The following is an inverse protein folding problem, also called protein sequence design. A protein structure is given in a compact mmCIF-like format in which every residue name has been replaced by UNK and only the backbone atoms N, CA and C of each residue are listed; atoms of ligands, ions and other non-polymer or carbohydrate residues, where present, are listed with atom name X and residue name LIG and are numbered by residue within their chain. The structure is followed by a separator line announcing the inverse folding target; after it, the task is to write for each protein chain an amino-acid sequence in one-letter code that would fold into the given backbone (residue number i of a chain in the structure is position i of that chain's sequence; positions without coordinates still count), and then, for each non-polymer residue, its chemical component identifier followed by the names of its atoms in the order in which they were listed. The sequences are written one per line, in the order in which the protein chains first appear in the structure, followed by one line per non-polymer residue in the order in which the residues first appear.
data_IF_686248642237
#
_entry.id   IF_686248642237
#
_cell.length_a   1.000
_cell.length_b   1.000
_cell.length_c   1.000
_cell.angle_alpha   90.00
_cell.angle_beta   90.00
_cell.angle_gamma   90.00
#
_symmetry.space_group_name_H-M   'P 1'
#
loop_
_entity.id
_entity.type
_entity.pdbx_description
1 polymer ?
#
# COMPACT_ATOMS: atom_id res chain seq x y z
N UNK A 1 -59.03 -26.13 16.43
CA UNK A 1 -58.03 -24.80 16.52
C UNK A 1 -56.86 -25.14 15.57
N UNK A 2 -56.65 -24.78 14.28
CA UNK A 2 -56.03 -25.49 13.33
C UNK A 2 -54.68 -24.72 13.69
N UNK A 3 -52.97 -25.22 14.11
CA UNK A 3 -51.93 -24.92 14.16
C UNK A 3 -50.99 -26.09 13.34
N UNK A 4 -50.84 -24.91 12.21
CA UNK A 4 -49.86 -25.63 11.16
C UNK A 4 -49.32 -24.75 9.77
N UNK A 5 -49.42 -23.33 10.19
CA UNK A 5 -48.85 -22.88 8.84
C UNK A 5 -47.88 -21.66 9.18
N UNK A 6 -46.72 -22.19 9.90
CA UNK A 6 -45.49 -20.95 10.17
C UNK A 6 -43.98 -21.41 9.98
N UNK A 7 -44.16 -22.00 8.97
CA UNK A 7 -42.36 -22.65 8.57
C UNK A 7 -41.62 -21.68 7.69
N UNK A 8 -42.46 -21.15 6.70
CA UNK A 8 -42.01 -20.50 5.44
C UNK A 8 -41.67 -19.00 5.63
N UNK A 9 -42.49 -18.09 6.23
CA UNK A 9 -42.35 -16.81 6.73
C UNK A 9 -40.98 -16.08 7.57
N UNK A 10 -40.63 -17.40 8.31
CA UNK A 10 -39.11 -17.58 9.27
C UNK A 10 -38.02 -17.56 7.92
N UNK A 11 -37.76 -18.23 7.14
CA UNK A 11 -36.73 -18.71 6.53
C UNK A 11 -36.63 -17.19 5.07
N UNK A 12 -37.88 -16.84 4.82
CA UNK A 12 -37.31 -15.47 4.26
C UNK A 12 -36.57 -14.12 4.96
N UNK A 13 -37.44 -14.23 6.45
CA UNK A 13 -36.90 -13.26 6.87
C UNK A 13 -34.85 -13.51 7.62
N UNK A 14 -34.64 -15.11 7.53
CA UNK A 14 -33.13 -15.45 7.74
C UNK A 14 -32.29 -15.05 7.17
N UNK A 15 -32.99 -15.11 5.46
CA UNK A 15 -32.37 -15.03 4.26
C UNK A 15 -31.88 -13.58 4.09
N UNK A 16 -33.15 -12.07 4.40
CA UNK A 16 -32.85 -11.37 4.61
C UNK A 16 -31.85 -10.58 5.23
N UNK A 17 -31.60 -11.08 6.75
CA UNK A 17 -31.10 -10.62 7.45
C UNK A 17 -29.22 -11.18 7.08
N UNK A 18 -29.21 -12.40 6.67
CA UNK A 18 -27.81 -12.18 5.86
C UNK A 18 -27.37 -11.77 5.13
N UNK A 19 -28.23 -11.60 4.27
CA UNK A 19 -28.13 -10.23 2.94
C UNK A 19 -27.49 -8.77 3.43
N UNK A 20 -27.87 -8.39 4.91
CA UNK A 20 -27.85 -7.18 5.88
C UNK A 20 -26.72 -7.06 5.95
N UNK A 21 -25.99 -8.21 6.31
CA UNK A 21 -24.47 -7.86 7.07
C UNK A 21 -23.12 -8.07 6.43
N UNK A 22 -23.41 -7.71 4.64
CA UNK A 22 -22.17 -6.68 3.93
C UNK A 22 -22.05 -5.55 4.92
N UNK A 23 -21.51 -5.47 5.83
CA UNK A 23 -20.90 -4.36 6.71
C UNK A 23 -19.68 -3.92 5.38
N UNK A 24 -19.64 -2.54 4.62
CA UNK A 24 -18.72 -2.10 4.04
C UNK A 24 -17.99 -1.53 5.40
N UNK A 25 -16.78 -2.33 5.43
CA UNK A 25 -15.74 -2.41 6.35
C UNK A 25 -15.34 -0.77 5.21
N UNK A 26 -14.95 0.41 5.65
CA UNK A 26 -14.58 1.48 4.45
C UNK A 26 -12.59 0.74 4.75
N UNK A 27 -12.58 0.03 3.31
CA UNK A 27 -10.96 -0.11 3.15
C UNK A 27 -10.24 1.19 3.09
N UNK A 28 -9.34 1.31 3.94
CA UNK A 28 -8.78 3.01 4.13
C UNK A 28 -7.57 2.77 2.64
N UNK A 29 -7.93 4.02 1.34
CA UNK A 29 -7.18 3.60 0.68
C UNK A 29 -6.29 4.50 0.65
N UNK A 30 -5.11 4.45 0.13
CA UNK A 30 -3.58 5.07 0.93
C UNK A 30 -2.81 5.05 -1.34
N UNK A 31 -2.23 6.63 -1.30
CA UNK A 31 -1.53 6.48 -2.35
C UNK A 31 -0.38 6.91 -1.71
N UNK A 32 0.76 5.64 -2.22
CA UNK A 32 1.89 5.48 -1.86
C UNK A 32 3.11 6.60 -1.95
N UNK A 33 2.88 8.28 -2.13
CA UNK A 33 3.63 9.07 -3.04
C UNK A 33 5.09 8.80 -2.66
N UNK A 34 5.05 8.68 -0.42
CA UNK A 34 6.35 8.94 -0.53
C UNK A 34 7.28 7.70 -0.55
N UNK A 35 6.53 6.78 -0.46
CA UNK A 35 7.26 5.51 -1.08
C UNK A 35 6.66 4.38 -0.76
N UNK A 36 6.79 3.05 -1.43
CA UNK A 36 6.23 2.00 -0.53
C UNK A 36 7.38 1.02 -0.75
N UNK A 37 7.46 0.05 0.13
CA UNK A 37 8.84 -0.91 0.63
C UNK A 37 7.96 -2.41 1.36
N UNK A 38 8.44 -3.28 0.42
CA UNK A 38 8.17 -5.08 1.12
C UNK A 38 8.26 -4.78 2.72
N UNK A 39 7.66 -5.38 3.31
CA UNK A 39 8.23 -5.79 4.77
C UNK A 39 8.88 -6.73 5.37
N UNK A 40 9.58 -7.73 5.78
CA UNK A 40 10.24 -8.68 6.14
C UNK A 40 8.92 -10.22 5.79
N UNK A 41 7.69 -9.54 6.16
CA UNK A 41 6.83 -10.56 5.91
C UNK A 41 6.25 -10.18 4.29
N UNK A 42 6.30 -11.08 3.85
CA UNK A 42 5.41 -11.16 2.57
C UNK A 42 4.16 -10.50 2.18
N UNK A 43 3.44 -10.74 3.17
CA UNK A 43 2.01 -10.24 3.17
C UNK A 43 1.46 -8.60 3.11
N UNK A 44 2.77 -8.35 4.07
CA UNK A 44 2.45 -6.96 4.25
C UNK A 44 3.67 -5.94 3.71
N UNK A 45 3.26 -4.63 3.21
CA UNK A 45 4.51 -3.35 2.80
C UNK A 45 4.01 -2.03 3.32
N UNK A 46 4.81 -1.55 3.41
CA UNK A 46 4.92 -0.36 4.36
C UNK A 46 4.61 0.61 2.76
N UNK A 47 3.49 1.48 3.28
CA UNK A 47 3.28 3.04 2.40
C UNK A 47 3.42 3.69 2.78
N UNK A 48 4.04 4.97 2.44
CA UNK A 48 4.04 6.17 3.00
C UNK A 48 3.40 7.34 2.13
N UNK A 49 2.81 7.81 2.80
CA UNK A 49 1.57 9.14 1.88
C UNK A 49 2.20 9.70 1.48
N UNK A 50 1.68 11.03 0.90
CA UNK A 50 2.13 12.34 0.61
C UNK A 50 2.79 13.19 1.80
N UNK A 51 2.31 12.93 2.89
CA UNK A 51 2.78 14.02 4.20
C UNK A 51 3.99 12.67 4.60
N UNK A 52 4.25 11.93 4.48
CA UNK A 52 5.47 10.50 4.66
C UNK A 52 4.61 9.69 5.66
N UNK A 53 3.52 9.82 6.22
CA UNK A 53 2.76 9.32 7.15
C UNK A 53 2.86 7.73 6.96
N UNK A 54 3.67 6.96 7.74
CA UNK A 54 3.64 5.71 7.05
C UNK A 54 2.36 4.84 7.43
N UNK A 55 1.87 3.94 6.90
CA UNK A 55 0.69 2.76 6.19
C UNK A 55 1.15 1.33 6.35
N UNK A 56 0.77 0.53 7.04
CA UNK A 56 0.45 -0.66 7.05
C UNK A 56 -0.24 -1.09 5.69
N UNK A 57 0.07 -1.85 4.86
CA UNK A 57 -1.05 -2.00 3.88
C UNK A 57 -0.55 -3.81 3.43
N UNK A 58 -1.35 -4.65 3.37
CA UNK A 58 -1.44 -5.95 2.44
C UNK A 58 -0.88 -5.70 1.21
N UNK A 59 0.50 -6.66 1.16
CA UNK A 59 0.91 -6.03 -0.51
C UNK A 59 0.19 -6.73 -1.76
N UNK A 60 -0.66 -7.62 -1.52
CA UNK A 60 -1.27 -8.06 -2.74
C UNK A 60 -2.69 -6.72 -3.22
N UNK A 61 -2.28 -5.77 -2.17
CA UNK A 61 -3.77 -4.91 -2.31
C UNK A 61 -3.05 -3.44 -3.65
N UNK A 62 -1.82 -3.67 -3.10
CA UNK A 62 -0.87 -2.29 -3.43
C UNK A 62 -0.97 -2.70 -5.41
N UNK A 63 -1.13 -1.58 -6.06
CA UNK A 63 -1.46 -1.64 -7.16
C UNK A 63 -1.27 -0.22 -8.29
N UNK A 64 -0.52 -0.29 -9.26
CA UNK A 64 -1.05 0.94 -10.20
C UNK A 64 -1.32 -0.23 -11.74
N UNK A 65 -2.59 0.87 -12.14
CA UNK A 65 -2.61 -0.17 -13.59
C UNK A 65 -3.15 -1.75 -13.13
N UNK A 66 -3.35 -2.41 -12.33
CA UNK A 66 -3.44 -3.85 -12.42
C UNK A 66 -2.29 -4.41 -11.71
N UNK A 67 -0.92 -3.49 -11.95
CA UNK A 67 0.12 -4.10 -11.56
C UNK A 67 0.50 -3.68 -10.20
N UNK A 68 1.42 -4.98 -9.55
CA UNK A 68 2.12 -4.72 -8.09
C UNK A 68 3.45 -3.89 -7.93
N UNK A 69 3.92 -3.22 -9.33
CA UNK A 69 4.84 -2.24 -9.47
C UNK A 69 4.34 -1.08 -9.90
N UNK A 70 5.56 -0.36 -10.36
CA UNK A 70 5.38 0.81 -11.11
C UNK A 70 6.50 0.81 -12.41
N UNK A 71 5.99 1.33 -13.70
CA UNK A 71 6.64 1.40 -14.59
C UNK A 71 7.12 2.73 -14.72
N UNK A 72 8.87 2.97 -14.26
CA UNK A 72 9.59 4.04 -14.79
C UNK A 72 10.66 3.92 -15.75
N UNK A 73 10.68 5.18 -16.18
CA UNK A 73 11.77 5.31 -17.64
C UNK A 73 12.69 6.07 -17.26
N UNK A 74 13.47 6.17 -17.87
CA UNK A 74 14.97 7.13 -18.11
C UNK A 74 15.98 6.33 -16.57
N UNK A 75 15.79 5.46 -16.03
CA UNK A 75 16.55 5.01 -14.66
C UNK A 75 17.89 4.47 -15.32
N UNK A 76 18.96 5.07 -13.94
CA UNK A 76 20.42 4.75 -13.92
C UNK A 76 20.71 3.60 -12.90
N UNK A 77 21.20 2.52 -13.38
CA UNK A 77 21.65 1.69 -12.21
C UNK A 77 22.79 2.23 -11.30
N UNK A 78 22.57 1.93 -10.09
CA UNK A 78 22.89 2.78 -8.29
C UNK A 78 22.79 4.24 -9.08
N UNK A 79 22.06 5.04 -9.46
CA UNK A 79 22.22 6.20 -10.03
C UNK A 79 23.61 6.76 -10.81
N UNK A 80 24.60 5.62 -11.23
CA UNK A 80 25.79 6.06 -11.53
C UNK A 80 25.39 6.62 -13.20
N UNK A 81 25.97 7.52 -13.61
CA UNK A 81 26.10 8.82 -15.34
C UNK A 81 27.02 7.47 -16.27
N UNK A 82 26.61 6.73 -16.98
CA UNK A 82 27.26 6.17 -18.12
C UNK A 82 26.89 4.67 -17.62
N UNK A 83 26.58 4.40 -16.89
CA UNK A 83 25.92 2.55 -16.55
C UNK A 83 24.62 2.46 -17.39
N UNK A 84 24.22 2.99 -18.60
CA UNK A 84 23.25 3.00 -19.39
C UNK A 84 21.68 3.87 -18.84
N UNK A 85 21.01 4.07 -19.74
CA UNK A 85 19.50 4.21 -19.41
C UNK A 85 18.51 3.00 -19.28
N UNK A 86 17.65 2.53 -18.81
CA UNK A 86 16.44 1.38 -18.89
C UNK A 86 15.35 2.03 -18.43
N UNK A 87 14.49 1.11 -18.72
CA UNK A 87 13.26 1.04 -17.88
C UNK A 87 12.98 0.30 -16.96
N UNK A 88 12.44 0.22 -15.55
CA UNK A 88 12.39 -0.29 -14.53
C UNK A 88 10.78 -0.47 -14.37
N UNK A 89 10.60 -1.82 -13.67
CA UNK A 89 9.54 -2.14 -12.87
C UNK A 89 9.97 -2.20 -11.69
N UNK A 90 9.68 -0.98 -10.83
CA UNK A 90 9.99 -0.85 -9.76
C UNK A 90 8.74 -1.66 -8.79
N UNK A 91 9.19 -2.46 -7.79
CA UNK A 91 8.45 -3.30 -6.58
C UNK A 91 8.62 -2.44 -5.62
N UNK A 92 9.61 -1.52 -5.32
CA UNK A 92 9.53 -0.50 -4.03
C UNK A 92 10.77 0.50 -4.36
N UNK A 93 10.11 1.91 -4.14
CA UNK A 93 10.41 2.52 -4.34
C UNK A 93 10.08 3.47 -3.15
N UNK A 94 11.52 4.85 -3.23
CA UNK A 94 11.10 5.93 -2.09
C UNK A 94 11.50 7.05 -2.69
N UNK A 95 10.86 8.60 -2.55
CA UNK A 95 11.22 9.67 -2.80
C UNK A 95 13.07 10.10 -2.27
N UNK A 96 13.36 10.91 -3.43
CA UNK A 96 14.57 11.63 -3.23
C UNK A 96 14.59 12.67 -2.94
N UNK A 97 15.78 13.48 -2.50
CA UNK A 97 15.88 14.84 -2.64
C UNK A 97 15.50 15.79 -3.56
N UNK A 98 16.45 15.10 -4.79
CA UNK A 98 16.22 15.85 -6.16
C UNK A 98 15.21 15.14 -6.76
N UNK A 99 14.56 15.54 -7.76
CA UNK A 99 12.82 14.65 -8.01
C UNK A 99 13.42 13.53 -9.04
N UNK A 100 13.49 12.62 -8.30
CA UNK A 100 14.18 10.95 -8.77
C UNK A 100 13.09 10.36 -7.48
N UNK A 101 12.99 8.75 -8.38
CA UNK A 101 12.85 7.82 -6.99
C UNK A 101 13.83 7.24 -7.19
N UNK A 102 14.02 7.01 -5.76
CA UNK A 102 14.71 5.23 -5.70
C UNK A 102 13.90 3.89 -6.00
N UNK A 103 14.57 3.52 -6.82
CA UNK A 103 13.50 1.78 -7.18
C UNK A 103 14.35 0.50 -7.14
N UNK A 104 13.71 0.02 -6.44
CA UNK A 104 14.24 -1.65 -6.43
C UNK A 104 13.57 -2.49 -7.12
N UNK A 105 13.92 -3.16 -8.42
CA UNK A 105 12.98 -3.59 -9.44
C UNK A 105 12.69 -5.35 -8.45
N UNK A 106 12.23 -6.03 -9.56
CA UNK A 106 11.74 -7.75 -8.59
C UNK A 106 12.94 -8.56 -8.39
N UNK A 107 14.31 -7.89 -9.30
CA UNK A 107 15.75 -9.15 -9.07
C UNK A 107 16.20 -8.46 -8.33
N UNK A 108 16.01 -7.71 -7.37
CA UNK A 108 17.04 -6.75 -6.04
C UNK A 108 17.63 -5.65 -6.81
N UNK A 109 17.66 -5.66 -7.77
CA UNK A 109 18.76 -4.43 -8.05
C UNK A 109 18.85 -3.21 -8.22
N UNK A 110 19.31 -2.03 -8.13
CA UNK A 110 18.78 -0.55 -6.98
C UNK A 110 18.64 0.18 -8.60
N UNK A 111 17.84 1.52 -9.25
CA UNK A 111 18.26 2.33 -9.30
C UNK A 111 17.65 3.97 -9.19
N UNK A 112 18.00 4.81 -9.92
CA UNK A 112 17.93 6.18 -9.49
C UNK A 112 16.98 6.46 -10.73
N UNK A 113 15.83 7.04 -10.69
CA UNK A 113 14.81 7.03 -11.84
C UNK A 113 14.19 8.84 -11.76
N UNK A 114 14.52 9.52 -12.77
CA UNK A 114 13.61 10.94 -13.21
C UNK A 114 12.33 10.92 -12.69
N UNK A 115 11.55 11.71 -12.19
CA UNK A 115 10.35 11.79 -12.23
C UNK A 115 10.00 13.55 -12.14
N UNK A 116 8.55 13.46 -12.67
CA UNK A 116 8.33 15.09 -12.80
C UNK A 116 6.91 15.32 -11.61
N UNK A 117 7.56 15.81 -10.69
CA UNK A 117 6.73 16.74 -9.17
C UNK A 117 5.46 16.85 -9.51
N UNK A 118 5.06 17.45 -10.93
CA UNK A 118 3.18 17.60 -11.30
C UNK A 118 2.74 16.17 -11.18
N UNK A 119 3.46 15.01 -11.24
CA UNK A 119 2.69 13.38 -11.60
C UNK A 119 3.58 12.80 -11.28
N UNK A 120 4.04 12.59 -10.08
CA UNK A 120 4.60 11.28 -9.40
C UNK A 120 3.96 10.18 -9.65
N UNK A 121 4.63 8.94 -10.02
CA UNK A 121 3.85 7.81 -10.22
C UNK A 121 3.73 7.37 -8.89
N UNK A 122 3.05 6.91 -8.17
CA UNK A 122 2.41 5.74 -7.27
C UNK A 122 1.57 4.54 -7.39
N UNK A 123 2.08 4.07 -6.44
CA UNK A 123 1.10 2.51 -6.22
C UNK A 123 0.12 3.03 -5.04
N UNK A 124 -1.52 2.62 -5.86
CA UNK A 124 -2.49 2.89 -4.67
C UNK A 124 -2.50 1.37 -3.86
N UNK A 125 -2.83 1.11 -2.36
CA UNK A 125 -2.67 0.60 -1.81
C UNK A 125 -4.41 0.25 -1.17
N UNK A 126 -5.34 -0.41 -0.59
CA UNK A 126 -6.26 -0.74 -0.13
C UNK A 126 -6.23 -1.67 1.14
N UNK A 127 -7.18 -1.31 2.17
CA UNK A 127 -6.79 -2.17 3.27
C UNK A 127 -6.06 -1.93 4.27
N UNK A 128 -5.24 -0.54 4.15
CA UNK A 128 -4.37 0.27 5.10
C UNK A 128 -4.59 0.50 6.35
N UNK A 129 -3.58 0.12 7.27
CA UNK A 129 -3.74 0.51 8.95
C UNK A 129 -2.90 1.34 9.03
N UNK A 130 -3.08 2.32 9.95
CA UNK A 130 -2.16 3.16 10.36
C UNK A 130 -0.96 1.94 11.53
N UNK A 131 0.18 2.15 11.31
CA UNK A 131 1.03 1.51 12.64
C UNK A 131 0.67 1.84 13.79
N UNK A 132 0.59 0.37 15.08
CA UNK A 132 0.17 1.11 16.04
C UNK A 132 1.47 2.15 16.98
N UNK A 133 1.41 3.26 16.99
CA UNK A 133 2.48 4.25 17.76
C UNK A 133 3.21 3.34 18.75
N UNK A 134 4.21 2.61 18.76
CA UNK A 134 4.91 1.63 19.76
C UNK A 134 5.31 2.87 20.73
N UNK A 135 4.08 3.07 22.19
CA UNK A 135 4.45 3.39 23.22
C UNK A 135 6.29 3.39 23.93
N UNK A 136 7.02 2.81 23.17
CA UNK A 136 8.46 2.67 24.06
C UNK A 136 8.91 4.02 23.76
N UNK A 137 8.52 5.12 23.16
CA UNK A 137 9.51 6.41 23.53
C UNK A 137 8.94 7.30 24.55
N UNK A 138 8.79 6.62 25.50
CA UNK A 138 8.73 7.67 26.76
C UNK A 138 9.27 7.09 28.25
N UNK A 139 10.13 6.35 27.95
CA UNK A 139 11.26 6.06 28.83
C UNK A 139 12.69 6.42 28.29
N UNK A 140 12.98 7.86 28.55
CA UNK A 140 14.43 8.25 28.46
C UNK A 140 14.01 9.89 28.21
N UNK A 141 13.79 10.80 29.24
CA UNK A 141 13.92 11.97 29.50
C UNK A 141 13.03 12.78 30.59
N UNK A 142 13.93 11.75 31.73
CA UNK A 142 13.61 12.44 33.13
C UNK A 142 15.13 12.16 33.55
N UNK A 143 16.20 12.69 33.23
CA UNK A 143 17.54 13.18 34.34
C UNK A 143 18.35 13.72 33.78
N UNK A 144 17.69 15.35 33.54
CA UNK A 144 19.23 16.42 33.08
C UNK A 144 19.05 17.35 34.12
#
# INVERSE_FOLDING_TARGET
MSLAQYPRQVVFIFIAILLAQCSFTQATEVKCLGGFNLNSDPATAMCSDKEFKPWKCPTAKCKKDGQPHLSMSGCLHNGVAGSGISDQKCAQYNTQPVPSYGCMNPGGQVYVCPFKATDPPYLTCSDCTKPVESTARQINNSNM
#
